data_IF_923587265655
#
_entry.id   IF_923587265655
#
_cell.length_a   1.000
_cell.length_b   1.000
_cell.length_c   1.000
_cell.angle_alpha   90.00
_cell.angle_beta   90.00
_cell.angle_gamma   90.00
#
_symmetry.space_group_name_H-M   'P 1'
#
loop_
_entity.id
_entity.type
_entity.pdbx_description
1 polymer ?
#
# COMPACT_ATOMS: atom_id res chain seq x y z
N UNK A 1 -5.13 19.59 10.80
CA UNK A 1 -4.59 19.18 9.39
C UNK A 1 -5.28 20.20 8.42
N UNK A 2 -4.38 21.29 7.62
CA UNK A 2 -4.68 22.03 6.73
C UNK A 2 -5.38 21.27 5.44
N UNK A 3 -6.42 21.08 5.06
CA UNK A 3 -7.19 20.66 3.93
C UNK A 3 -6.55 20.17 2.94
N UNK A 4 -5.56 21.15 2.28
CA UNK A 4 -4.33 21.04 1.14
C UNK A 4 -3.63 19.77 0.99
N UNK A 5 -3.01 19.53 2.58
CA UNK A 5 -2.21 18.73 3.08
C UNK A 5 -2.82 17.04 2.79
N UNK A 6 -3.55 17.08 3.38
CA UNK A 6 -4.82 15.81 3.21
C UNK A 6 -5.15 15.25 1.95
N UNK A 7 -5.24 16.41 1.15
CA UNK A 7 -5.89 15.87 -0.65
C UNK A 7 -4.35 15.89 -1.22
N UNK A 8 -3.36 16.33 -1.07
CA UNK A 8 -2.33 16.04 -1.40
C UNK A 8 -1.81 14.68 -0.80
N UNK A 9 -1.42 14.02 0.41
CA UNK A 9 -1.36 12.80 0.86
C UNK A 9 -2.22 12.06 0.26
N UNK A 10 -3.72 12.31 0.06
CA UNK A 10 -4.60 11.19 -0.63
C UNK A 10 -4.61 11.01 -1.99
N UNK A 11 -4.21 11.99 -2.60
CA UNK A 11 -3.40 11.67 -4.10
C UNK A 11 -2.57 11.13 -4.36
N UNK A 12 -1.43 11.37 -3.66
CA UNK A 12 0.19 10.62 -3.49
C UNK A 12 -0.63 9.23 -3.42
N UNK A 13 -0.68 8.96 -2.25
CA UNK A 13 -1.11 7.97 -1.66
C UNK A 13 -1.19 6.66 -2.67
N UNK A 14 -2.82 7.38 -3.47
CA UNK A 14 -3.47 6.31 -4.67
C UNK A 14 -2.72 6.20 -5.52
N UNK A 15 -2.20 7.32 -6.57
CA UNK A 15 -1.67 6.88 -7.03
C UNK A 15 0.11 5.79 -6.72
N UNK A 16 1.02 5.85 -6.43
CA UNK A 16 1.48 5.01 -5.98
C UNK A 16 0.71 3.71 -5.62
N UNK A 17 -0.10 3.28 -5.03
CA UNK A 17 -0.68 2.02 -4.29
C UNK A 17 -1.40 1.34 -5.97
N UNK A 18 -1.62 2.43 -6.63
CA UNK A 18 -2.82 1.62 -8.16
C UNK A 18 -1.68 1.57 -9.06
N UNK A 19 -0.60 2.14 -9.28
CA UNK A 19 0.16 2.06 -10.80
C UNK A 19 1.28 1.03 -10.50
N UNK A 20 2.13 1.45 -9.39
CA UNK A 20 2.97 0.38 -8.83
C UNK A 20 2.38 -1.39 -9.36
N UNK A 21 1.61 -1.19 -8.44
CA UNK A 21 0.82 -2.87 -8.80
C UNK A 21 0.46 -2.81 -10.10
N UNK A 22 -0.28 -2.23 -11.02
CA UNK A 22 -0.55 -2.12 -12.11
C UNK A 22 0.41 -2.59 -13.32
N UNK A 23 1.70 -2.09 -13.05
CA UNK A 23 2.87 -1.82 -13.48
C UNK A 23 3.52 -2.99 -14.09
N UNK A 24 3.63 -3.59 -12.33
CA UNK A 24 3.95 -4.96 -12.68
C UNK A 24 3.23 -6.02 -13.32
N UNK A 25 2.23 -6.22 -12.99
CA UNK A 25 0.74 -6.75 -13.61
C UNK A 25 1.18 -6.77 -15.31
N UNK A 26 1.13 -5.60 -15.76
CA UNK A 26 1.51 -5.41 -17.09
C UNK A 26 2.82 -5.97 -17.86
N UNK A 27 3.72 -6.14 -16.90
CA UNK A 27 5.34 -6.81 -17.17
C UNK A 27 5.38 -7.89 -16.79
N UNK A 28 4.73 -8.49 -15.65
CA UNK A 28 4.90 -9.67 -15.96
C UNK A 28 4.50 -11.16 -15.94
N UNK A 29 5.21 -11.59 -17.06
CA UNK A 29 5.04 -12.61 -17.63
C UNK A 29 5.66 -14.14 -17.61
N UNK A 30 5.45 -14.18 -16.25
CA UNK A 30 5.55 -15.58 -15.55
C UNK A 30 4.67 -16.35 -15.25
N UNK A 31 4.69 -17.82 -15.30
CA UNK A 31 3.70 -18.51 -14.74
C UNK A 31 2.97 -18.72 -13.50
N UNK A 32 1.62 -18.96 -14.08
CA UNK A 32 0.95 -18.68 -12.27
C UNK A 32 1.15 -18.41 -11.13
N UNK A 33 2.04 -19.83 -11.03
CA UNK A 33 1.85 -19.98 -9.19
C UNK A 33 2.83 -18.85 -8.71
N UNK A 34 3.90 -18.85 -8.94
CA UNK A 34 4.84 -17.83 -8.86
C UNK A 34 4.66 -16.09 -8.71
N UNK A 35 3.55 -16.17 -10.14
CA UNK A 35 2.96 -14.79 -9.52
C UNK A 35 2.38 -14.02 -9.04
N UNK A 36 1.47 -14.78 -8.18
CA UNK A 36 0.73 -14.56 -7.31
C UNK A 36 1.26 -14.55 -6.10
N UNK A 37 2.61 -14.92 -5.34
CA UNK A 37 3.13 -14.67 -4.74
C UNK A 37 3.97 -13.35 -4.32
N UNK A 38 4.53 -13.33 -6.24
CA UNK A 38 5.32 -11.92 -6.49
C UNK A 38 3.97 -10.57 -6.19
N UNK A 39 3.14 -10.72 -6.59
CA UNK A 39 1.82 -9.97 -6.48
C UNK A 39 1.69 -9.38 -4.77
N UNK A 40 1.46 -10.48 -4.37
CA UNK A 40 1.48 -10.17 -2.61
C UNK A 40 2.95 -9.42 -2.07
N UNK A 41 4.00 -10.01 -2.55
CA UNK A 41 4.71 -9.33 -1.69
C UNK A 41 5.32 -7.70 -2.54
N UNK A 42 5.12 -7.53 -3.75
CA UNK A 42 4.57 -5.82 -4.35
C UNK A 42 3.84 -5.06 -3.64
N UNK A 43 2.49 -5.78 -3.36
CA UNK A 43 1.67 -4.81 -3.16
C UNK A 43 1.97 -4.48 -1.35
N UNK A 44 2.05 -5.82 -0.57
CA UNK A 44 2.74 -5.89 0.44
C UNK A 44 3.93 -4.69 0.71
N UNK A 45 4.87 -4.40 0.58
CA UNK A 45 6.25 -3.71 0.38
C UNK A 45 5.59 -2.41 -0.13
N UNK A 46 5.00 -1.80 -1.49
CA UNK A 46 4.61 -0.99 -1.94
C UNK A 46 3.83 -0.24 -0.66
N UNK A 47 2.41 -0.97 0.04
CA UNK A 47 2.41 -0.56 0.96
C UNK A 47 2.82 0.36 2.28
N UNK A 48 3.99 -0.51 2.83
CA UNK A 48 4.90 0.11 3.94
C UNK A 48 5.99 1.09 3.07
N UNK A 49 6.29 0.67 2.15
CA UNK A 49 6.89 1.86 1.26
C UNK A 49 6.46 3.32 1.78
N UNK A 50 5.44 3.47 0.81
CA UNK A 50 4.40 4.40 0.89
C UNK A 50 4.19 5.09 1.85
N UNK A 51 3.67 4.14 3.27
CA UNK A 51 3.32 4.48 4.81
C UNK A 51 4.78 5.30 5.42
N UNK A 52 5.69 4.21 5.21
CA UNK A 52 6.97 4.88 5.66
C UNK A 52 7.48 6.64 4.98
N UNK A 53 7.36 6.57 3.99
CA UNK A 53 7.73 7.48 3.04
C UNK A 53 6.69 8.90 3.24
N UNK A 54 5.31 8.55 3.68
CA UNK A 54 4.63 9.71 3.72
C UNK A 54 4.52 10.10 5.29
N UNK A 55 5.14 9.25 6.02
CA UNK A 55 4.86 9.48 7.20
C UNK A 55 5.92 10.01 7.95
N UNK A 56 7.02 10.10 7.29
CA UNK A 56 8.59 10.51 7.45
C UNK A 56 8.74 11.92 6.87
N UNK A 57 8.58 11.83 5.49
CA UNK A 57 8.58 13.41 5.10
C UNK A 57 7.74 14.49 4.96
N UNK A 58 6.34 13.80 5.34
CA UNK A 58 5.14 14.92 5.48
C UNK A 58 4.99 14.67 6.61
N UNK A 59 4.14 14.09 7.62
CA UNK A 59 3.59 13.74 8.77
C UNK A 59 2.93 12.49 9.24
N UNK A 60 3.24 11.93 10.42
CA UNK A 60 2.80 11.02 10.82
C UNK A 60 1.67 10.97 11.21
N UNK A 61 0.82 10.21 10.64
CA UNK A 61 -0.54 10.32 11.38
C UNK A 61 -1.33 9.14 10.56
N UNK A 62 -1.91 8.46 11.85
CA UNK A 62 -2.24 7.05 11.88
C UNK A 62 -3.72 7.04 10.58
N UNK A 63 -4.03 8.11 9.95
CA UNK A 63 -4.94 8.24 8.87
C UNK A 63 -4.50 7.77 7.49
N UNK A 64 -2.74 7.71 7.75
CA UNK A 64 -2.20 7.07 6.25
C UNK A 64 -2.18 5.60 6.33
N UNK A 65 -1.85 4.66 7.27
CA UNK A 65 -1.96 3.17 7.44
C UNK A 65 -3.45 3.01 6.94
N UNK A 66 -4.41 3.35 7.43
CA UNK A 66 -6.31 3.72 7.20
C UNK A 66 -6.06 3.53 5.89
N UNK A 67 -5.74 4.86 5.28
CA UNK A 67 -5.93 4.95 3.64
C UNK A 67 -5.37 3.91 2.94
N UNK A 68 -4.29 3.64 3.00
CA UNK A 68 -3.97 2.48 2.41
C UNK A 68 -4.67 1.29 2.65
N UNK A 69 -4.97 1.18 3.92
CA UNK A 69 -5.76 -0.49 4.12
C UNK A 69 -7.59 -0.22 3.04
N UNK A 70 -8.05 1.13 3.00
CA UNK A 70 -9.01 1.68 1.98
C UNK A 70 -8.88 1.31 0.44
N UNK A 71 -7.68 1.87 0.48
CA UNK A 71 -7.41 1.84 -1.29
C UNK A 71 -6.69 0.22 -1.27
N UNK A 72 -7.10 -0.62 -0.66
CA UNK A 72 -6.19 -2.09 -0.81
C UNK A 72 -8.03 -2.66 -1.03
N UNK A 73 -8.85 -1.96 -0.96
CA UNK A 73 -10.39 -2.39 -0.99
C UNK A 73 -10.67 -3.41 -2.55
N UNK A 74 -10.41 -1.96 -3.35
CA UNK A 74 -10.92 -2.94 -4.83
C UNK A 74 -9.72 -4.14 -5.22
N UNK A 75 -8.92 -4.28 -4.37
CA UNK A 75 -8.20 -5.52 -5.10
C UNK A 75 -9.30 -6.87 -4.78
N UNK A 76 -9.84 -6.54 -3.96
CA UNK A 76 -11.32 -7.98 -3.86
C UNK A 76 -11.84 -7.85 -5.04
N UNK A 77 -11.64 -7.10 -5.89
CA UNK A 77 -12.83 -7.00 -7.10
C UNK A 77 -11.44 -7.58 -8.17
N UNK A 78 -10.46 -7.88 -8.17
CA UNK A 78 -9.29 -8.29 -8.97
C UNK A 78 -8.95 -9.85 -8.72
N UNK A 79 -8.64 -10.08 -7.28
CA UNK A 79 -8.37 -11.18 -6.83
C UNK A 79 -9.59 -12.14 -6.41
N UNK A 80 -10.36 -11.94 -5.72
CA UNK A 80 -11.64 -12.31 -5.32
C UNK A 80 -10.89 -12.81 -3.82
N UNK A 81 -11.53 -14.30 -3.22
CA UNK A 81 -10.73 -14.90 -2.20
C UNK A 81 -9.25 -14.54 -2.10
N UNK A 82 -8.48 -14.51 -3.44
CA UNK A 82 -7.09 -14.77 -2.72
C UNK A 82 -6.86 -13.10 -2.18
N UNK A 83 -7.73 -11.89 -2.23
CA UNK A 83 -7.38 -10.60 -1.89
C UNK A 83 -7.64 -10.84 -0.50
N UNK A 84 -8.06 -11.40 0.47
CA UNK A 84 -7.94 -11.65 1.72
C UNK A 84 -6.82 -11.87 2.57
N UNK A 85 -6.04 -12.66 1.83
CA UNK A 85 -4.99 -12.59 2.49
C UNK A 85 -4.01 -11.24 2.47
N UNK A 86 -4.27 -11.30 0.92
CA UNK A 86 -2.87 -9.71 0.62
C UNK A 86 -3.16 -8.72 1.25
N UNK A 87 -4.95 -8.21 1.65
CA UNK A 87 -5.23 -7.60 2.82
C UNK A 87 -5.17 -7.30 4.11
N UNK A 88 -5.04 -8.43 4.56
CA UNK A 88 -4.67 -8.77 5.80
C UNK A 88 -2.50 -8.21 5.88
N UNK A 89 -2.02 -8.61 5.11
CA UNK A 89 -0.34 -8.65 4.66
C UNK A 89 -0.58 -6.84 4.50
N UNK A 90 -1.24 -6.68 3.49
CA UNK A 90 -1.43 -4.99 3.60
C UNK A 90 -1.79 -4.60 5.22
N UNK A 91 -2.59 -4.47 5.74
CA UNK A 91 -2.79 -3.86 6.98
C UNK A 91 -1.18 -4.25 8.46
N UNK A 92 -1.21 -4.94 8.31
CA UNK A 92 -0.06 -5.61 8.64
C UNK A 92 1.07 -4.63 8.84
N UNK A 93 1.30 -4.98 7.48
CA UNK A 93 2.54 -4.07 7.27
C UNK A 93 2.34 -2.58 7.10
N UNK A 94 1.40 -1.79 6.58
CA UNK A 94 1.46 -0.58 6.91
C UNK A 94 1.06 0.13 8.00
N UNK A 95 0.73 -0.43 9.61
CA UNK A 95 0.64 -0.25 10.58
C UNK A 95 2.40 -0.62 11.15
N UNK A 96 2.72 -1.67 11.06
CA UNK A 96 4.42 -2.13 10.74
C UNK A 96 5.24 -0.51 10.33
N UNK A 97 4.83 -0.22 9.03
CA UNK A 97 5.87 1.12 8.75
C UNK A 97 5.24 2.53 9.68
N UNK A 98 4.12 2.16 9.94
CA UNK A 98 3.41 3.76 11.34
C UNK A 98 4.57 3.35 12.06
N UNK A 99 4.48 2.29 12.82
CA UNK A 99 4.90 1.84 13.91
C UNK A 99 7.17 2.33 13.67
N UNK A 100 7.66 1.93 12.97
CA UNK A 100 8.80 2.38 12.28
C UNK A 100 8.97 3.60 12.43
N UNK A 101 7.73 4.68 11.37
CA UNK A 101 8.72 5.85 11.45
C UNK A 101 8.21 6.57 12.69
N UNK A 102 7.89 5.87 13.81
CA UNK A 102 8.30 6.74 15.08
C UNK A 102 9.77 6.77 15.34
N UNK A 103 10.56 5.67 15.04
CA UNK A 103 12.18 5.72 15.81
C UNK A 103 13.22 6.46 14.55
N UNK A 104 12.27 6.89 13.68
CA UNK A 104 13.21 8.12 12.91
C UNK A 104 13.27 9.44 12.73
N UNK A 105 11.96 9.76 13.91
CA UNK A 105 11.87 10.87 14.10
C UNK A 105 11.45 11.30 15.35
#
# INVERSE_FOLDING_TARGET
MQRKTFLGIFLLTSIFYYIIPLLFLKFYNGTSDKAGFILILVYGFTSFAITLLISYFIQRTIFIPVLSTILALPLFFIFNSSALVLLLIIIVFSFIAYGLSSLFK
#
